data_IF_488872180475
#
_entry.id   IF_488872180475
#
_cell.length_a   1.000
_cell.length_b   1.000
_cell.length_c   1.000
_cell.angle_alpha   90.00
_cell.angle_beta   90.00
_cell.angle_gamma   90.00
#
_symmetry.space_group_name_H-M   'P 1'
#
loop_
_entity.id
_entity.type
_entity.pdbx_description
1 polymer ?
#
# COMPACT_ATOMS: atom_id res chain seq x y z
N UNK A 1 16.30 -17.82 -21.32
CA UNK A 1 15.59 -16.69 -21.44
C UNK A 1 14.78 -16.38 -22.82
N UNK A 2 14.32 -16.63 -23.36
CA UNK A 2 13.06 -16.08 -24.18
C UNK A 2 11.72 -15.85 -23.11
N UNK A 3 11.64 -16.75 -21.88
CA UNK A 3 10.53 -16.14 -21.23
C UNK A 3 10.73 -15.05 -20.65
N UNK A 4 11.85 -14.68 -19.98
CA UNK A 4 12.28 -13.18 -19.06
C UNK A 4 11.89 -12.04 -19.96
N UNK A 5 12.47 -11.99 -21.58
CA UNK A 5 12.07 -11.22 -22.33
C UNK A 5 10.69 -10.81 -22.81
N UNK A 6 9.74 -12.00 -22.75
CA UNK A 6 8.29 -11.55 -22.61
C UNK A 6 7.90 -10.93 -21.64
N UNK A 7 8.33 -11.05 -20.24
CA UNK A 7 7.68 -10.70 -19.11
C UNK A 7 8.07 -9.22 -19.23
N UNK A 8 9.21 -8.74 -19.46
CA UNK A 8 9.88 -7.13 -19.51
C UNK A 8 8.99 -6.59 -20.61
N UNK A 9 8.60 -7.72 -21.87
CA UNK A 9 7.66 -6.74 -22.77
C UNK A 9 6.08 -6.18 -22.21
N UNK A 10 5.84 -7.52 -21.61
CA UNK A 10 4.24 -6.91 -20.92
C UNK A 10 4.57 -6.14 -20.09
N UNK A 11 5.38 -5.95 -19.28
CA UNK A 11 5.86 -4.57 -17.93
C UNK A 11 5.89 -3.38 -18.86
N UNK A 12 6.32 -3.48 -19.74
CA UNK A 12 6.46 -2.00 -20.36
C UNK A 12 5.04 -1.92 -21.44
N UNK A 13 4.51 -2.25 -21.39
CA UNK A 13 2.94 -2.23 -22.15
C UNK A 13 2.22 -1.38 -20.80
N UNK A 14 2.08 -1.47 -19.79
CA UNK A 14 1.13 -1.06 -19.03
C UNK A 14 1.52 0.32 -18.36
N UNK A 15 2.63 0.68 -18.98
CA UNK A 15 3.30 2.24 -18.46
C UNK A 15 2.78 3.28 -19.72
N UNK A 16 2.06 2.87 -20.45
CA UNK A 16 1.62 3.82 -21.69
C UNK A 16 -0.19 4.17 -21.51
N UNK A 17 -0.61 5.53 -21.82
CA UNK A 17 -2.10 5.66 -21.44
C UNK A 17 -3.08 4.81 -22.57
N UNK A 18 -4.46 4.59 -21.67
CA UNK A 18 -5.33 3.75 -22.32
C UNK A 18 -5.50 3.89 -23.71
N UNK A 19 -5.74 4.52 -24.71
CA UNK A 19 -6.17 4.86 -25.99
C UNK A 19 -4.53 3.68 -26.70
N UNK A 20 -3.59 3.60 -26.43
CA UNK A 20 -2.17 2.95 -27.15
C UNK A 20 -2.66 1.12 -26.91
N UNK A 21 -3.19 1.22 -25.63
CA UNK A 21 -3.24 0.01 -24.59
C UNK A 21 -4.56 -1.11 -25.85
N UNK A 22 -5.31 -0.71 -26.40
CA UNK A 22 -6.39 -1.37 -26.87
C UNK A 22 -5.71 -1.22 -28.60
N UNK A 23 -4.71 -0.90 -29.25
CA UNK A 23 -3.92 -1.14 -30.58
C UNK A 23 -2.97 -2.09 -30.53
N UNK A 24 -2.16 -2.37 -29.00
CA UNK A 24 -1.31 -3.21 -28.44
C UNK A 24 -1.85 -4.52 -27.87
N UNK A 25 -2.82 -4.69 -27.78
CA UNK A 25 -3.57 -5.96 -27.36
C UNK A 25 -4.46 -6.60 -28.79
N UNK A 26 -4.64 -6.15 -29.61
CA UNK A 26 -4.84 -6.65 -30.85
C UNK A 26 -3.33 -6.75 -31.78
N UNK A 27 -2.69 -6.10 -31.81
CA UNK A 27 -1.21 -6.96 -32.33
C UNK A 27 -1.11 -8.00 -31.45
N UNK A 28 -0.98 -8.14 -30.03
CA UNK A 28 -0.38 -8.97 -29.51
C UNK A 28 -1.48 -10.48 -29.86
N UNK A 29 -2.47 -10.41 -30.11
CA UNK A 29 -3.66 -11.11 -30.60
C UNK A 29 -3.48 -12.15 -31.50
N UNK A 30 -2.95 -11.30 -32.37
CA UNK A 30 -2.79 -11.88 -34.00
C UNK A 30 -1.00 -12.43 -33.89
N UNK A 31 -0.40 -12.19 -33.19
CA UNK A 31 0.90 -12.66 -33.33
C UNK A 31 1.31 -14.26 -32.17
N UNK A 32 0.00 -14.56 -31.17
CA UNK A 32 0.44 -15.25 -30.37
C UNK A 32 -1.01 -16.42 -30.13
N UNK A 33 -1.80 -16.62 -31.10
CA UNK A 33 -2.81 -17.31 -31.07
C UNK A 33 -2.51 -18.50 -30.38
N UNK A 34 -1.06 -19.40 -30.25
CA UNK A 34 -1.13 -20.29 -29.47
C UNK A 34 -1.27 -20.21 -27.55
N UNK A 35 -0.89 -19.69 -27.52
CA UNK A 35 0.03 -19.38 -26.27
C UNK A 35 -1.22 -18.58 -25.28
N UNK A 36 -2.00 -17.55 -25.98
CA UNK A 36 -3.26 -16.76 -25.41
C UNK A 36 -4.38 -17.65 -25.21
N UNK A 37 -4.72 -19.05 -25.73
CA UNK A 37 -5.93 -20.34 -25.66
C UNK A 37 -5.53 -20.56 -24.51
N UNK A 38 -4.28 -20.59 -23.52
CA UNK A 38 -4.58 -20.90 -22.28
C UNK A 38 -4.29 -20.24 -21.04
N UNK A 39 -5.01 -18.93 -21.32
CA UNK A 39 -5.45 -18.04 -20.34
C UNK A 39 -6.74 -17.36 -20.25
N UNK A 40 -7.74 -18.23 -19.91
CA UNK A 40 -9.17 -17.78 -19.43
C UNK A 40 -9.14 -16.62 -19.01
N UNK A 41 -8.64 -15.46 -19.74
CA UNK A 41 -9.05 -14.10 -19.26
C UNK A 41 -10.36 -14.07 -19.81
N UNK A 42 -11.39 -14.19 -18.67
CA UNK A 42 -12.73 -14.45 -18.85
C UNK A 42 -13.11 -12.86 -19.15
N UNK A 43 -13.86 -12.74 -20.02
CA UNK A 43 -14.33 -10.89 -20.63
C UNK A 43 -15.42 -11.20 -19.22
N UNK A 44 -15.83 -12.10 -19.06
CA UNK A 44 -16.77 -11.57 -17.67
C UNK A 44 -16.40 -11.70 -16.37
N UNK A 45 -15.11 -11.56 -15.84
CA UNK A 45 -14.38 -10.98 -15.01
C UNK A 45 -14.62 -9.45 -15.03
N UNK A 46 -13.81 -9.14 -16.18
CA UNK A 46 -13.98 -7.22 -16.06
C UNK A 46 -15.27 -6.73 -15.97
N UNK A 47 -16.35 -7.34 -16.36
CA UNK A 47 -18.05 -7.38 -17.01
C UNK A 47 -18.60 -7.19 -15.29
N UNK A 48 -17.94 -8.02 -14.53
CA UNK A 48 -18.57 -8.22 -12.68
C UNK A 48 -18.22 -7.06 -12.07
N UNK A 49 -17.00 -7.05 -12.35
CA UNK A 49 -16.39 -5.57 -11.26
C UNK A 49 -16.16 -4.45 -11.94
N UNK A 50 -17.26 -4.05 -12.97
CA UNK A 50 -17.11 -2.78 -13.64
C UNK A 50 -18.43 -1.92 -13.18
N UNK A 51 -19.62 -3.07 -12.63
CA UNK A 51 -20.71 -2.72 -11.92
C UNK A 51 -20.68 -3.04 -10.51
N UNK A 52 -19.66 -3.10 -9.70
CA UNK A 52 -19.73 -3.05 -8.24
C UNK A 52 -19.56 -1.62 -8.00
N UNK A 53 -20.67 -0.98 -6.94
CA UNK A 53 -20.17 0.57 -6.71
C UNK A 53 -19.11 0.77 -5.89
N UNK A 54 -18.23 1.39 -6.63
CA UNK A 54 -17.01 1.19 -6.67
C UNK A 54 -17.05 2.58 -5.50
N UNK A 55 -17.62 3.54 -4.80
CA UNK A 55 -17.96 4.12 -4.02
C UNK A 55 -18.05 3.86 -2.25
N UNK A 56 -17.98 2.67 -1.95
CA UNK A 56 -18.39 1.62 -0.91
C UNK A 56 -17.11 0.61 -0.32
N UNK A 57 -16.25 0.62 0.17
CA UNK A 57 -15.56 -0.70 0.71
C UNK A 57 -16.61 -1.41 2.09
N UNK A 58 -16.52 -2.71 1.66
CA UNK A 58 -17.54 -3.59 2.12
C UNK A 58 -16.89 -4.06 3.53
N UNK A 59 -16.32 -3.02 4.55
CA UNK A 59 -15.82 -3.83 5.59
C UNK A 59 -16.14 -5.24 6.35
N UNK A 60 -17.23 -5.08 6.64
CA UNK A 60 -18.31 -6.56 7.26
C UNK A 60 -17.83 -7.47 6.33
N UNK A 61 -17.92 -7.50 5.17
CA UNK A 61 -17.21 -9.00 4.58
C UNK A 61 -15.71 -9.12 4.55
N UNK A 62 -14.74 -7.99 4.38
CA UNK A 62 -13.61 -8.02 4.35
C UNK A 62 -13.06 -8.66 5.99
N UNK A 63 -13.77 -8.61 7.09
CA UNK A 63 -13.69 -9.34 8.38
C UNK A 63 -13.71 -10.73 8.33
N UNK A 64 -14.52 -10.78 7.44
CA UNK A 64 -15.18 -12.52 7.63
C UNK A 64 -14.03 -13.12 6.70
N UNK A 65 -13.01 -12.48 5.81
CA UNK A 65 -12.45 -13.12 5.52
C UNK A 65 -11.31 -13.60 6.40
N UNK A 66 -11.10 -13.63 7.48
CA UNK A 66 -10.53 -13.87 8.48
C UNK A 66 -8.43 -14.33 8.36
N UNK A 67 -8.17 -13.13 7.99
CA UNK A 67 -6.81 -12.74 7.10
C UNK A 67 -6.39 -12.74 8.32
N UNK A 68 -5.31 -12.74 9.10
CA UNK A 68 -4.18 -12.66 10.09
C UNK A 68 -3.86 -11.35 10.47
N UNK A 69 -3.87 -10.34 11.61
CA UNK A 69 -3.99 -9.33 11.98
C UNK A 69 -4.93 -8.20 11.13
N UNK A 70 -6.13 -8.83 10.95
CA UNK A 70 -6.85 -7.77 9.84
C UNK A 70 -7.56 -6.39 10.92
N UNK A 71 -7.64 -5.57 10.58
CA UNK A 71 -7.91 -4.35 10.88
C UNK A 71 -8.69 -3.34 10.26
N UNK A 72 -9.58 -2.59 10.46
CA UNK A 72 -10.10 -1.93 9.83
C UNK A 72 -9.38 -0.32 10.29
N UNK A 73 -8.89 0.55 9.40
CA UNK A 73 -7.95 2.23 9.47
C UNK A 73 -9.30 3.13 8.54
N UNK A 74 -9.42 3.69 9.64
CA UNK A 74 -10.16 4.98 9.49
C UNK A 74 -11.18 5.15 8.77
N UNK A 75 -11.65 3.99 8.33
CA UNK A 75 -12.93 3.46 7.70
C UNK A 75 -12.20 3.99 5.92
N UNK A 76 -11.09 3.88 5.56
CA UNK A 76 -10.70 4.34 4.48
C UNK A 76 -10.16 3.03 4.17
N UNK A 77 -9.74 2.27 4.56
CA UNK A 77 -8.55 1.14 4.09
C UNK A 77 -9.02 -0.31 5.42
N UNK A 78 -7.85 -0.86 5.27
CA UNK A 78 -7.76 -1.98 5.87
C UNK A 78 -6.35 -2.60 5.92
N UNK A 79 -5.98 -3.13 6.93
CA UNK A 79 -4.30 -3.82 7.22
C UNK A 79 -4.49 -5.38 7.41
N UNK A 80 -3.38 -5.83 7.84
CA UNK A 80 -3.28 -7.46 7.29
C UNK A 80 -2.15 -7.56 7.62
N UNK A 81 -2.19 -9.19 7.25
CA UNK A 81 -0.52 -9.53 7.06
C UNK A 81 -0.65 -10.20 5.41
N UNK A 82 0.77 -9.95 5.20
CA UNK A 82 1.02 -10.10 3.47
C UNK A 82 0.18 -11.30 3.08
N UNK A 83 -0.42 -10.57 1.68
CA UNK A 83 -1.22 -11.48 1.14
C UNK A 83 -0.32 -12.57 -0.41
N UNK A 84 0.94 -12.38 -0.19
CA UNK A 84 2.41 -12.84 -0.79
C UNK A 84 2.19 -14.31 -0.66
N UNK A 85 1.97 -15.22 0.44
CA UNK A 85 1.75 -16.38 0.71
C UNK A 85 0.97 -16.83 -0.54
N UNK A 86 1.61 -17.93 -1.20
CA UNK A 86 0.56 -18.66 -2.26
C UNK A 86 -0.66 -19.06 -1.60
N UNK A 87 -1.17 -19.38 -0.25
CA UNK A 87 -2.46 -19.77 0.69
C UNK A 87 -2.95 -18.88 0.53
N UNK A 88 -2.67 -17.07 0.99
CA UNK A 88 -3.01 -16.01 0.70
C UNK A 88 -3.73 -15.68 -0.73
N UNK A 89 -3.30 -15.96 -1.83
CA UNK A 89 -3.42 -15.45 -2.94
C UNK A 89 -4.74 -15.88 -3.41
N UNK A 90 -5.82 -16.56 -2.96
CA UNK A 90 -7.38 -16.58 -3.18
C UNK A 90 -8.08 -15.25 -2.13
N UNK A 91 -6.99 -14.58 -1.40
CA UNK A 91 -7.77 -13.21 -0.71
C UNK A 91 -7.93 -11.72 -1.92
N UNK A 92 -7.03 -12.08 -2.79
CA UNK A 92 -7.32 -10.85 -3.71
C UNK A 92 -7.95 -10.32 -4.39
N UNK A 93 -8.70 -11.72 -5.16
CA UNK A 93 -10.14 -11.49 -5.86
C UNK A 93 -11.14 -10.78 -4.99
N UNK A 94 -11.20 -11.70 -3.58
CA UNK A 94 -12.22 -11.11 -2.23
C UNK A 94 -12.28 -9.49 -1.97
N UNK A 95 -10.81 -9.35 -1.40
CA UNK A 95 -10.66 -7.87 -1.12
C UNK A 95 -10.96 -6.71 -2.60
N UNK A 96 -10.97 -7.23 -3.74
CA UNK A 96 -11.24 -6.54 -5.00
C UNK A 96 -13.05 -6.33 -4.72
N UNK A 97 -12.91 -7.75 -4.52
CA UNK A 97 -14.88 -7.76 -4.81
C UNK A 97 -15.24 -7.33 -3.59
N UNK A 98 -14.86 -6.45 -2.84
CA UNK A 98 -15.43 -5.93 -1.60
C UNK A 98 -14.79 -4.70 -1.25
N UNK A 99 -14.57 -3.94 -2.45
CA UNK A 99 -14.11 -2.46 -2.98
C UNK A 99 -12.75 -1.63 -2.37
N UNK A 100 -11.70 -3.11 -2.20
CA UNK A 100 -10.43 -2.65 -1.90
C UNK A 100 -9.76 -2.23 -3.63
N UNK A 101 -9.04 -1.06 -3.57
CA UNK A 101 -8.49 -0.88 -5.20
C UNK A 101 -6.38 -1.24 -5.16
N UNK A 102 -6.34 -0.99 -4.01
CA UNK A 102 -5.02 -1.11 -3.82
C UNK A 102 -4.65 -1.77 -2.97
N UNK A 103 -3.12 -2.49 -3.15
CA UNK A 103 -2.53 -2.96 -2.48
C UNK A 103 -0.90 -2.43 -2.14
N UNK A 104 -0.99 -2.13 -1.21
CA UNK A 104 0.37 -1.34 -0.06
C UNK A 104 1.33 -2.41 0.33
N UNK A 105 2.34 -2.50 0.02
CA UNK A 105 3.47 -3.62 -0.05
C UNK A 105 4.60 -2.58 1.40
N UNK A 106 4.35 -3.11 2.04
CA UNK A 106 5.81 -2.52 2.79
C UNK A 106 7.20 -3.34 3.40
N UNK A 107 7.04 -4.74 2.54
CA UNK A 107 8.21 -5.17 3.34
C UNK A 107 9.30 -4.71 1.83
N UNK A 108 10.46 -5.05 2.87
CA UNK A 108 11.84 -4.49 2.25
C UNK A 108 12.78 -6.10 1.27
N UNK A 109 12.18 -6.79 1.71
CA UNK A 109 13.25 -7.98 1.16
C UNK A 109 12.45 -9.17 0.46
N UNK A 110 11.31 -8.90 0.20
CA UNK A 110 10.39 -10.01 -0.17
C UNK A 110 9.69 -9.39 -1.48
N UNK A 111 9.56 -8.17 -1.96
CA UNK A 111 9.37 -8.08 -2.93
C UNK A 111 9.51 -8.62 -4.10
N UNK A 112 8.36 -9.71 -4.70
CA UNK A 112 8.51 -10.51 -5.94
C UNK A 112 7.20 -10.09 -7.03
N UNK A 113 8.46 -9.77 -8.37
CA UNK A 113 7.46 -9.37 -9.76
C UNK A 113 6.10 -10.53 -9.68
N UNK A 114 6.42 -11.76 -8.94
CA UNK A 114 5.21 -12.21 -8.79
C UNK A 114 3.96 -11.96 -8.31
N UNK A 115 4.18 -11.96 -7.04
CA UNK A 115 3.03 -11.00 -6.28
C UNK A 115 2.20 -9.68 -7.01
N UNK A 116 3.15 -8.68 -7.49
CA UNK A 116 2.81 -7.39 -8.99
C UNK A 116 2.20 -8.03 -9.44
N UNK A 117 2.33 -9.25 -10.39
CA UNK A 117 1.24 -9.86 -11.56
C UNK A 117 0.39 -10.42 -10.93
N UNK A 118 0.42 -10.59 -9.86
CA UNK A 118 -1.11 -11.62 -9.37
C UNK A 118 -1.88 -10.44 -8.63
N UNK A 119 -1.61 -9.43 -8.08
CA UNK A 119 -2.49 -7.95 -7.64
C UNK A 119 -2.84 -7.26 -8.81
N UNK A 120 -2.06 -7.41 -10.07
CA UNK A 120 -2.91 -7.03 -11.37
C UNK A 120 -3.51 -7.44 -11.74
N UNK A 121 -3.53 -8.82 -11.69
CA UNK A 121 -4.76 -10.14 -12.52
C UNK A 121 -5.74 -9.57 -11.84
N UNK A 122 -5.24 -9.55 -10.67
CA UNK A 122 -7.01 -9.21 -9.80
C UNK A 122 -7.83 -7.73 -9.87
N UNK A 123 -7.20 -7.06 -10.53
CA UNK A 123 -7.81 -5.66 -10.91
C UNK A 123 -7.03 -5.00 -9.94
N UNK A 124 -6.16 -5.55 -8.54
CA UNK A 124 -5.53 -4.25 -7.62
C UNK A 124 -4.67 -3.20 -8.20
N UNK A 125 -4.32 -2.34 -7.91
CA UNK A 125 -3.41 -1.49 -8.11
C UNK A 125 -2.01 -2.37 -7.01
N UNK A 126 -1.11 -2.68 -7.16
CA UNK A 126 0.21 -2.98 -6.34
C UNK A 126 1.32 -1.64 -6.25
N UNK A 127 1.06 -1.33 -4.84
CA UNK A 127 2.45 -0.21 -4.77
C UNK A 127 3.05 -0.74 -4.13
N UNK A 128 4.37 -0.91 -3.80
CA UNK A 128 5.96 -0.85 -3.57
C UNK A 128 6.40 -0.07 -2.30
N UNK A 129 6.40 0.02 -1.43
CA UNK A 129 6.79 1.65 -0.22
C UNK A 129 7.54 0.45 1.00
N UNK A 130 8.87 -0.10 0.33
CA UNK A 130 9.66 -0.58 1.69
C UNK A 130 9.89 0.26 2.74
N UNK A 131 9.58 -0.13 4.01
CA UNK A 131 9.52 0.97 5.25
C UNK A 131 9.86 -0.28 6.15
N UNK A 132 11.42 0.00 6.78
CA UNK A 132 12.08 -0.73 8.01
C UNK A 132 12.72 0.18 9.15
N UNK A 133 12.10 -0.06 10.34
CA UNK A 133 12.62 0.64 11.24
C UNK A 133 14.20 0.59 11.16
N UNK A 134 14.69 0.07 11.03
CA UNK A 134 15.91 0.06 11.39
C UNK A 134 17.19 -0.19 9.80
N UNK A 135 16.78 -0.66 8.97
CA UNK A 135 17.67 -0.48 7.55
C UNK A 135 17.13 -0.15 6.80
N UNK A 136 16.05 0.52 6.33
CA UNK A 136 15.66 1.82 5.49
C UNK A 136 16.21 3.23 5.53
N UNK A 137 17.05 3.74 4.50
CA UNK A 137 17.64 4.86 4.78
C UNK A 137 16.40 5.72 5.27
N UNK A 138 16.59 7.20 5.86
CA UNK A 138 15.45 8.00 5.94
C UNK A 138 15.43 8.79 4.31
N UNK A 139 16.19 9.09 3.74
CA UNK A 139 15.96 9.76 2.48
C UNK A 139 15.06 8.33 1.39
N UNK A 140 15.10 7.55 1.16
CA UNK A 140 14.39 6.38 1.07
C UNK A 140 13.16 6.06 1.16
N UNK A 141 12.67 6.79 2.42
CA UNK A 141 11.58 6.66 3.22
C UNK A 141 10.75 8.17 2.79
N UNK A 142 11.69 9.41 3.20
CA UNK A 142 10.95 10.62 2.62
C UNK A 142 10.66 10.78 1.32
N UNK A 143 11.62 10.23 0.05
CA UNK A 143 11.19 9.75 -1.56
C UNK A 143 9.64 9.09 -1.54
N UNK A 144 9.79 8.28 -0.71
CA UNK A 144 8.07 7.44 -0.30
C UNK A 144 6.52 8.18 -0.05
N UNK A 145 7.24 9.18 1.17
CA UNK A 145 6.22 9.70 1.85
C UNK A 145 4.91 10.17 1.04
N UNK A 146 5.03 11.23 -0.28
CA UNK A 146 4.24 11.86 -0.96
C UNK A 146 3.28 10.63 -1.69
N UNK A 147 3.82 9.38 -1.65
CA UNK A 147 3.45 7.91 -2.50
C UNK A 147 2.25 7.65 -1.35
N UNK A 148 3.23 7.20 -0.55
CA UNK A 148 2.14 7.15 0.74
C UNK A 148 0.98 7.60 1.22
N UNK A 149 1.07 8.94 1.74
CA UNK A 149 -0.34 10.04 1.70
C UNK A 149 -1.01 9.65 1.31
N UNK A 150 -0.88 10.24 -0.54
CA UNK A 150 -1.95 10.08 -1.64
C UNK A 150 -2.61 8.68 -1.50
N UNK A 151 -1.84 7.59 -1.35
CA UNK A 151 -2.88 6.53 -1.30
C UNK A 151 -3.24 5.84 -0.06
N UNK A 152 -2.83 6.78 0.77
CA UNK A 152 -4.12 6.13 2.31
C UNK A 152 -4.84 7.55 2.33
N UNK A 153 -4.86 8.86 1.86
CA UNK A 153 -5.64 9.92 1.67
C UNK A 153 -7.11 9.34 0.74
N UNK A 154 -6.82 9.09 -0.36
CA UNK A 154 -7.61 7.93 -1.62
C UNK A 154 -8.54 6.97 -1.12
N UNK A 155 -8.13 6.14 0.23
CA UNK A 155 -8.31 5.25 0.70
C UNK A 155 -8.54 4.06 -0.52
N UNK A 156 -9.84 3.16 -0.25
CA UNK A 156 -9.28 1.83 -0.86
C UNK A 156 -8.62 0.79 -0.80
N UNK A 157 -7.72 1.04 0.88
CA UNK A 157 -6.38 0.39 0.35
C UNK A 157 -6.26 -1.23 1.07
N UNK A 158 -5.52 -2.13 0.95
CA UNK A 158 -5.40 -2.87 1.82
C UNK A 158 -3.23 -2.82 2.10
N UNK A 159 -2.83 -2.46 3.65
CA UNK A 159 -1.76 -1.90 3.51
C UNK A 159 -1.17 -3.09 4.33
N UNK A 160 0.17 -3.61 4.37
CA UNK A 160 0.18 -4.86 4.71
C UNK A 160 2.42 -4.53 4.87
N UNK A 161 2.59 -5.30 5.41
CA UNK A 161 3.91 -5.94 5.90
C UNK A 161 3.92 -7.68 6.37
N UNK A 162 4.73 -7.94 6.36
CA UNK A 162 4.96 -9.53 6.87
C UNK A 162 3.69 -10.13 7.82
N UNK A 163 3.67 -9.54 9.02
CA UNK A 163 2.21 -9.48 9.91
C UNK A 163 1.30 -8.46 9.63
N UNK A 164 1.41 -7.61 9.24
CA UNK A 164 0.76 -6.04 9.28
C UNK A 164 0.97 -5.57 10.45
N UNK A 165 1.64 -5.35 11.08
CA UNK A 165 1.89 -4.57 12.16
C UNK A 165 3.10 -3.73 12.60
N UNK A 166 4.19 -4.21 12.96
CA UNK A 166 5.17 -2.93 13.08
C UNK A 166 5.72 -2.17 12.12
N UNK A 167 6.11 -2.72 11.26
CA UNK A 167 6.01 -1.74 10.09
C UNK A 167 5.04 -0.88 9.29
N UNK A 168 3.48 -1.49 9.34
CA UNK A 168 2.48 -0.89 9.05
C UNK A 168 2.24 0.15 9.88
N UNK A 169 2.40 -0.06 11.62
CA UNK A 169 2.57 0.88 12.29
C UNK A 169 3.53 2.20 12.10
N UNK A 170 4.82 1.74 11.83
CA UNK A 170 5.68 3.10 11.02
C UNK A 170 4.76 3.81 9.58
N UNK A 171 4.42 2.67 9.34
CA UNK A 171 3.68 3.91 7.56
C UNK A 171 2.74 4.46 8.39
N UNK A 172 1.87 4.27 9.58
CA UNK A 172 0.78 5.38 9.91
C UNK A 172 1.24 6.49 10.56
N UNK A 173 1.93 6.05 11.43
CA UNK A 173 2.86 6.84 12.29
C UNK A 173 3.41 8.31 11.16
N UNK A 174 3.95 8.02 10.50
CA UNK A 174 5.05 8.36 9.45
C UNK A 174 3.61 9.03 8.25
N UNK A 175 2.56 8.87 8.26
CA UNK A 175 1.11 9.50 7.81
C UNK A 175 1.37 10.39 9.06
N UNK A 176 0.87 9.89 10.11
CA UNK A 176 0.03 10.89 11.07
C UNK A 176 1.39 12.35 11.52
N UNK A 177 2.82 12.10 11.36
CA UNK A 177 3.90 12.88 11.74
C UNK A 177 4.05 13.79 11.01
N UNK A 178 3.98 13.43 9.65
CA UNK A 178 4.64 13.99 8.42
C UNK A 178 3.70 14.92 7.18
N UNK A 179 2.45 14.63 7.17
CA UNK A 179 1.41 14.43 6.52
C UNK A 179 0.39 15.56 6.88
N UNK A 180 0.33 16.75 6.29
CA UNK A 180 -0.88 17.83 6.98
C UNK A 180 -2.29 17.66 7.04
N UNK A 181 -2.53 16.99 6.07
CA UNK A 181 -3.76 16.55 5.77
C UNK A 181 -4.28 15.14 7.12
N UNK A 182 -3.46 14.07 7.17
CA UNK A 182 -3.37 13.55 8.27
C UNK A 182 -4.01 14.00 9.98
N UNK A 183 -5.16 14.35 10.45
CA UNK A 183 -5.74 14.94 11.53
C UNK A 183 -5.75 13.44 12.93
N UNK A 184 -6.56 12.70 12.28
CA UNK A 184 -6.77 11.73 13.22
C UNK A 184 -5.52 10.33 13.63
N UNK A 185 -5.23 10.30 14.62
CA UNK A 185 -4.17 9.65 15.48
C UNK A 185 -4.35 8.54 15.30
N UNK A 186 -3.59 7.50 14.41
CA UNK A 186 -3.54 6.21 14.45
C UNK A 186 -3.25 5.25 15.58
N UNK A 187 -3.90 4.41 16.21
CA UNK A 187 -3.82 3.36 16.56
C UNK A 187 -2.56 2.26 16.52
N UNK A 188 -1.89 2.40 17.37
CA UNK A 188 -0.65 1.36 17.16
C UNK A 188 -1.25 -0.29 17.44
N UNK A 189 -0.15 -1.07 17.03
CA UNK A 189 -0.93 -2.37 17.24
C UNK A 189 0.25 -3.68 17.51
N UNK A 190 1.58 -3.01 16.28
CA UNK A 190 2.89 -4.29 16.90
C UNK A 190 3.96 -3.43 17.17
N UNK A 191 3.51 -2.01 18.11
CA UNK A 191 4.55 -1.32 19.10
C UNK A 191 3.85 -0.70 20.42
N UNK A 192 2.47 -1.15 20.16
CA UNK A 192 1.94 -1.16 21.70
C UNK A 192 2.44 -2.49 22.63
N UNK A 193 3.17 -2.78 24.03
CA UNK A 193 3.23 -3.58 24.74
C UNK A 193 3.24 -3.50 26.22
N UNK A 194 2.41 -4.26 26.74
CA UNK A 194 1.77 -4.16 27.87
C UNK A 194 0.93 -2.61 28.35
N UNK A 195 0.18 -2.05 27.48
CA UNK A 195 -0.46 -1.17 27.11
C UNK A 195 1.02 0.32 27.17
N UNK A 196 1.93 0.38 26.79
CA UNK A 196 3.22 1.80 26.73
C UNK A 196 3.15 0.98 24.96
N UNK A 197 3.19 2.34 24.33
CA UNK A 197 4.01 2.49 22.88
C UNK A 197 5.24 2.23 23.24
N UNK A 198 5.77 1.10 22.10
CA UNK A 198 7.30 0.75 22.03
C UNK A 198 7.61 1.95 21.27
N UNK A 199 8.26 3.48 21.71
CA UNK A 199 7.74 4.19 21.26
C UNK A 199 9.80 4.65 20.58
N UNK A 200 10.41 3.89 20.64
CA UNK A 200 12.41 3.90 20.25
C UNK A 200 12.27 3.78 18.79
N UNK A 201 11.54 3.29 18.19
CA UNK A 201 11.74 2.58 16.97
C UNK A 201 10.79 3.89 15.93
N UNK A 202 9.30 4.07 16.19
CA UNK A 202 9.04 5.27 15.55
C UNK A 202 9.53 6.35 15.67
N UNK A 203 10.15 6.77 16.93
CA UNK A 203 10.08 8.66 17.63
C UNK A 203 11.69 8.45 16.85
N UNK A 204 12.55 7.54 16.92
CA UNK A 204 14.34 7.51 16.36
C UNK A 204 13.74 7.74 14.60
N UNK A 205 13.01 6.94 14.17
CA UNK A 205 12.66 7.04 12.61
C UNK A 205 12.45 8.74 12.07
N UNK A 206 11.37 8.80 13.05
CA UNK A 206 10.56 10.20 12.79
C UNK A 206 11.96 11.27 13.30
N UNK A 207 12.57 11.06 14.00
CA UNK A 207 13.68 12.24 14.01
C UNK A 207 14.96 11.95 13.04
N UNK A 208 15.36 11.00 12.30
CA UNK A 208 16.24 10.85 11.43
C UNK A 208 15.62 11.45 9.97
N UNK A 209 14.58 11.25 10.07
CA UNK A 209 13.77 12.14 8.69
C UNK A 209 13.25 12.98 9.32
N UNK A 210 13.25 14.19 10.33
CA UNK A 210 13.41 15.48 10.34
C UNK A 210 15.03 15.72 9.93
N UNK A 211 16.13 15.22 10.55
CA UNK A 211 17.57 15.58 10.17
C UNK A 211 17.60 15.87 8.90
N UNK A 212 17.21 14.94 8.44
CA UNK A 212 17.52 14.77 6.49
C UNK A 212 16.04 15.36 5.63
N UNK A 213 15.40 15.38 6.06
CA UNK A 213 13.95 16.37 5.36
C UNK A 213 14.43 17.77 4.76
N UNK A 214 14.50 17.87 3.43
CA UNK A 214 15.31 19.29 3.21
C UNK A 214 13.91 19.94 2.52
N UNK A 215 14.01 21.60 2.44
CA UNK A 215 13.23 22.13 1.89
C UNK A 215 12.10 21.91 1.30
N UNK A 216 12.93 21.39 0.13
CA UNK A 216 12.03 21.65 -0.87
C UNK A 216 10.87 19.97 -0.65
N UNK A 217 11.33 18.74 0.23
CA UNK A 217 10.45 17.91 0.27
C UNK A 217 9.40 18.22 1.39
N UNK A 218 9.82 18.99 1.99
CA UNK A 218 8.53 19.84 3.24
C UNK A 218 7.46 20.46 2.37
N UNK A 219 7.90 21.19 1.26
CA UNK A 219 7.23 22.19 -0.26
C UNK A 219 5.94 21.07 -0.79
N UNK A 220 6.91 19.89 -1.20
CA UNK A 220 5.97 18.68 -1.89
C UNK A 220 5.20 18.67 -0.60
N UNK A 221 5.33 18.19 0.56
CA UNK A 221 4.36 17.19 1.41
C UNK A 221 3.41 18.72 1.71
N UNK A 222 3.54 19.79 1.23
CA UNK A 222 2.58 20.88 2.07
C UNK A 222 2.57 21.28 3.20
N UNK A 223 4.16 21.71 3.75
CA UNK A 223 4.15 21.78 5.06
C UNK A 223 3.92 23.19 5.07
N UNK A 224 3.03 24.08 6.40
CA UNK A 224 3.64 24.67 6.60
C UNK A 224 4.14 25.38 7.81
N UNK A 225 4.97 26.20 7.90
CA UNK A 225 5.46 27.05 9.33
C UNK A 225 4.75 26.30 10.14
N UNK A 226 3.31 26.20 10.69
CA UNK A 226 2.81 26.21 11.46
C UNK A 226 2.71 24.53 11.78
N UNK A 227 2.78 24.23 11.25
CA UNK A 227 2.61 21.99 10.62
C UNK A 227 4.02 21.96 11.25
N UNK A 228 5.29 22.45 10.96
CA UNK A 228 6.46 22.39 11.06
C UNK A 228 6.82 22.14 12.93
N UNK A 229 6.39 23.68 13.76
CA UNK A 229 6.33 23.92 15.14
C UNK A 229 5.37 23.29 15.87
N UNK A 230 4.30 22.37 15.27
CA UNK A 230 3.28 21.00 15.46
C UNK A 230 4.15 19.99 15.68
N UNK A 231 4.55 19.70 15.41
CA UNK A 231 5.70 18.16 15.03
C UNK A 231 5.96 17.59 16.32
N UNK A 232 6.15 18.04 17.63
CA UNK A 232 6.80 17.61 18.80
C UNK A 232 5.25 17.34 19.32
N UNK A 233 4.28 18.32 19.25
CA UNK A 233 2.85 18.35 19.79
C UNK A 233 2.26 17.14 19.30
N UNK A 234 2.22 16.44 17.84
CA UNK A 234 1.37 15.80 17.07
C UNK A 234 2.74 14.45 17.42
N UNK A 235 3.99 14.40 18.32
CA UNK A 235 4.68 13.21 18.34
C UNK A 235 4.23 12.83 20.15
N UNK A 236 4.13 13.97 20.91
CA UNK A 236 3.30 13.54 22.21
C UNK A 236 1.53 13.26 22.25
N UNK A 237 1.39 13.68 20.93
CA UNK A 237 -0.01 13.19 21.15
C UNK A 237 -0.55 11.59 20.58
N UNK A 238 0.62 11.42 19.61
CA UNK A 238 0.43 10.02 19.06
C UNK A 238 1.09 8.66 20.78
N UNK A 239 1.90 9.64 21.59
CA UNK A 239 2.59 8.37 22.50
C UNK A 239 1.04 8.46 23.54
N UNK A 240 0.37 9.37 23.79
CA UNK A 240 -0.62 9.53 24.87
C UNK A 240 -1.67 8.64 24.42
N UNK A 241 -2.42 8.76 23.15
CA UNK A 241 -3.54 8.24 22.41
C UNK A 241 -3.14 6.72 23.15
N UNK A 242 -1.83 5.97 22.57
CA UNK A 242 -1.70 4.85 22.42
C UNK A 242 -1.09 4.16 23.90
N UNK A 243 -1.07 5.06 25.01
CA UNK A 243 -0.84 4.65 26.12
C UNK A 243 -2.19 4.09 27.19
N UNK A 244 -3.41 4.68 26.49
CA UNK A 244 -4.25 4.77 27.05
C UNK A 244 -5.26 3.45 26.28
#
# INVERSE_FOLDING_TARGET
MKILQNVQKITNLYNKPKTTITNNIKLLEENNSKFVKKLPVKADFYKKYNNLDINNVDFESLKKLKITNFQIVDNKGVRGESLSAKRNYRFLSKIKEYGINRVIDLRTADYTPKFKLKCNYNGLDYMHIPIDAKTTPAKDIIKNLPKLFSALDEGKYYIACAQGRHRTDIAFAMNYLFNPKATKVPKMYGHVKEGKLRYDDICSRANSIMKEITTEDKQKLGWTAEFEKDFEKRKQTLIKFNEQ
#
